data_IF_414288609955
#
_entry.id   IF_414288609955
#
_cell.length_a   1.000
_cell.length_b   1.000
_cell.length_c   1.000
_cell.angle_alpha   90.00
_cell.angle_beta   90.00
_cell.angle_gamma   90.00
#
_symmetry.space_group_name_H-M   'P 1'
#
loop_
_entity.id
_entity.type
_entity.pdbx_description
1 polymer ?
#
# COMPACT_ATOMS: atom_id res chain seq x y z
N UNK A 1 10.60 16.05 15.39
CA UNK A 1 10.26 16.06 13.90
C UNK A 1 10.16 16.89 12.98
N UNK A 2 10.62 17.20 11.96
CA UNK A 2 9.85 18.66 10.98
C UNK A 2 9.09 17.95 10.13
N UNK A 3 7.99 18.97 9.57
CA UNK A 3 7.61 18.38 8.05
C UNK A 3 8.18 17.80 6.84
N UNK A 4 9.55 18.85 7.04
CA UNK A 4 10.24 17.99 5.96
C UNK A 4 10.79 17.00 6.45
N UNK A 5 11.33 16.50 7.43
CA UNK A 5 12.21 15.53 7.69
C UNK A 5 11.06 14.03 7.39
N UNK A 6 9.98 14.33 8.12
CA UNK A 6 9.08 13.42 7.87
C UNK A 6 8.61 13.06 6.90
N UNK A 7 8.35 14.05 5.80
CA UNK A 7 8.19 13.82 4.32
C UNK A 7 9.30 13.42 3.31
N UNK A 8 10.52 13.93 3.91
CA UNK A 8 11.58 12.93 3.32
C UNK A 8 11.77 11.68 3.50
N UNK A 9 11.28 11.01 4.39
CA UNK A 9 11.23 9.63 5.22
C UNK A 9 10.06 9.27 3.94
N UNK A 10 9.02 9.11 4.30
CA UNK A 10 7.89 8.99 3.68
C UNK A 10 7.92 9.01 1.72
N UNK A 11 8.84 10.37 1.06
CA UNK A 11 9.22 9.87 -0.19
C UNK A 11 10.45 8.93 -0.34
N UNK A 12 11.27 8.26 0.17
CA UNK A 12 12.24 7.68 0.52
C UNK A 12 11.23 5.95 0.37
N UNK A 13 10.29 6.12 1.26
CA UNK A 13 9.23 4.79 1.32
C UNK A 13 8.73 4.93 -0.25
N UNK A 14 8.02 5.31 -0.60
CA UNK A 14 7.66 5.32 -2.10
C UNK A 14 8.85 5.00 -3.20
N UNK A 15 9.92 5.53 -3.06
CA UNK A 15 10.74 5.33 -3.95
C UNK A 15 11.04 3.97 -3.94
N UNK A 16 11.58 3.47 -2.49
CA UNK A 16 11.61 2.09 -2.51
C UNK A 16 10.36 1.06 -3.25
N UNK A 17 9.21 1.69 -2.96
CA UNK A 17 8.34 0.87 -3.38
C UNK A 17 8.11 0.49 -4.64
N UNK A 18 8.34 1.67 -5.59
CA UNK A 18 8.44 1.95 -6.77
C UNK A 18 9.65 1.16 -7.50
N UNK A 19 10.81 0.69 -6.71
CA UNK A 19 11.76 -0.40 -6.73
C UNK A 19 11.42 -1.38 -6.58
N UNK A 20 10.41 -2.02 -5.91
CA UNK A 20 9.90 -3.42 -5.23
C UNK A 20 10.71 -3.76 -4.00
N UNK A 21 11.23 -2.70 -3.73
CA UNK A 21 12.55 -3.18 -2.39
C UNK A 21 11.71 -2.88 -0.99
N UNK A 22 10.89 -4.52 -0.96
CA UNK A 22 10.10 -4.40 0.11
C UNK A 22 10.64 -4.29 1.45
N UNK A 23 11.92 -5.11 1.56
CA UNK A 23 12.84 -5.07 2.94
C UNK A 23 13.23 -4.17 2.93
N UNK A 24 13.50 -2.74 2.45
CA UNK A 24 13.86 -1.76 2.28
C UNK A 24 12.69 -0.57 2.30
N UNK A 25 11.18 -1.06 2.57
CA UNK A 25 10.50 -0.21 2.64
C UNK A 25 10.30 -0.48 4.01
N UNK A 26 10.26 -1.41 4.45
CA UNK A 26 9.82 -2.46 6.13
C UNK A 26 10.87 -1.57 6.72
N UNK A 27 12.06 -1.50 6.58
CA UNK A 27 13.69 -0.91 7.22
C UNK A 27 13.11 0.62 7.44
N UNK A 28 12.70 1.35 6.99
CA UNK A 28 12.47 2.60 7.21
C UNK A 28 10.99 2.46 8.39
N UNK A 29 10.42 1.50 8.83
CA UNK A 29 9.52 1.67 9.74
C UNK A 29 10.12 0.91 10.65
N UNK A 30 9.30 1.28 12.52
CA UNK A 30 9.26 0.76 13.43
C UNK A 30 9.22 -0.66 13.54
N UNK A 31 9.92 -1.39 14.48
CA UNK A 31 9.42 -2.66 14.53
C UNK A 31 8.46 -3.13 14.89
N UNK A 32 7.24 -1.94 15.43
CA UNK A 32 6.24 -2.60 15.82
C UNK A 32 5.46 -2.00 15.33
N UNK A 33 5.71 -1.07 14.26
CA UNK A 33 4.85 -0.34 13.52
C UNK A 33 3.44 -0.67 12.61
N UNK A 34 2.43 -0.09 12.76
CA UNK A 34 0.82 -0.28 12.76
C UNK A 34 0.60 -0.32 11.24
N UNK A 35 0.19 -0.74 10.65
CA UNK A 35 -0.50 -1.33 9.33
C UNK A 35 -1.81 -1.63 8.88
N UNK A 36 -2.95 -0.36 8.32
CA UNK A 36 -4.12 -1.00 7.80
C UNK A 36 -4.36 -0.45 6.37
N UNK A 37 -4.95 -0.59 5.57
CA UNK A 37 -5.58 -0.70 4.97
C UNK A 37 -7.26 -0.98 4.30
N UNK A 38 -8.01 0.26 3.71
CA UNK A 38 -9.26 0.47 4.28
C UNK A 38 -9.80 0.85 2.98
N UNK A 39 -10.88 0.37 2.66
CA UNK A 39 -11.21 -1.09 3.16
C UNK A 39 -10.25 -2.06 1.83
N UNK A 40 -9.74 -3.43 3.02
CA UNK A 40 -9.10 -4.19 1.96
C UNK A 40 -9.63 -5.78 2.16
N UNK A 41 -10.71 -6.03 1.54
CA UNK A 41 -11.30 -7.16 1.60
C UNK A 41 -11.73 -7.64 -0.36
N UNK A 42 -10.87 -8.91 0.03
CA UNK A 42 -10.94 -9.40 -1.30
C UNK A 42 -11.89 -10.74 -0.90
N UNK A 43 -12.68 -10.59 -1.45
CA UNK A 43 -14.12 -11.89 -1.55
C UNK A 43 -13.81 -12.52 -2.19
N UNK A 44 -13.99 -14.09 -2.22
CA UNK A 44 -14.25 -15.00 -2.15
C UNK A 44 -15.44 -15.98 -1.71
N UNK A 45 -15.83 -17.13 -2.12
CA UNK A 45 -17.54 -17.60 -1.43
C UNK A 45 -16.53 -17.86 -0.33
N UNK A 46 -17.16 -17.89 0.82
CA UNK A 46 -17.12 -17.93 2.31
C UNK A 46 -15.99 -17.06 2.65
N UNK A 47 -14.70 -16.01 2.05
CA UNK A 47 -13.53 -16.00 2.08
C UNK A 47 -13.75 -14.11 2.21
N UNK A 48 -12.61 -13.82 3.43
CA UNK A 48 -12.44 -12.12 3.45
C UNK A 48 -10.82 -12.32 3.78
N UNK A 49 -10.35 -11.30 3.18
CA UNK A 49 -8.58 -11.22 3.11
C UNK A 49 -8.99 -9.89 3.98
N UNK A 50 -8.08 -9.29 5.45
CA UNK A 50 -8.02 -8.28 5.92
C UNK A 50 -6.53 -7.47 5.49
N UNK A 51 -6.81 -6.29 5.17
CA UNK A 51 -5.57 -5.56 5.56
C UNK A 51 -5.16 -5.09 6.68
N UNK A 52 -5.39 -5.28 7.88
CA UNK A 52 -5.07 -4.64 8.80
C UNK A 52 -3.72 -5.64 10.04
N UNK A 53 -2.73 -5.02 10.94
CA UNK A 53 -1.82 -5.79 11.73
C UNK A 53 -0.73 -5.02 11.77
N UNK A 54 0.85 -5.17 11.69
CA UNK A 54 1.27 -4.73 11.46
C UNK A 54 2.78 -4.89 10.13
N UNK A 55 3.11 -3.68 10.18
CA UNK A 55 3.99 -3.35 8.48
C UNK A 55 4.76 -4.75 8.81
N UNK A 56 5.82 -5.08 9.66
CA UNK A 56 6.57 -6.52 9.20
C UNK A 56 5.83 -7.94 8.87
N UNK A 57 4.51 -8.09 9.43
CA UNK A 57 3.52 -9.05 9.29
C UNK A 57 2.65 -8.85 7.41
N UNK A 58 1.59 -8.21 8.55
CA UNK A 58 0.72 -7.83 7.43
C UNK A 58 0.98 -6.89 5.81
N UNK A 59 1.60 -5.57 6.72
CA UNK A 59 1.89 -5.10 5.11
C UNK A 59 2.90 -5.65 4.29
N UNK A 60 3.84 -6.00 4.97
CA UNK A 60 4.92 -7.13 4.19
C UNK A 60 4.35 -7.61 3.36
N UNK A 61 3.01 -8.86 3.68
CA UNK A 61 2.53 -9.78 2.71
C UNK A 61 1.96 -9.16 1.79
N UNK A 62 1.55 -7.65 2.15
CA UNK A 62 0.55 -6.95 1.08
C UNK A 62 1.42 -6.53 0.10
N UNK A 63 2.39 -6.15 0.18
CA UNK A 63 3.16 -5.53 -0.83
C UNK A 63 4.03 -6.48 -1.25
N UNK A 64 4.47 -7.28 -0.91
CA UNK A 64 4.97 -8.53 -1.48
C UNK A 64 3.92 -9.06 -2.41
N UNK A 65 2.47 -9.37 -2.24
CA UNK A 65 1.83 -10.05 -3.07
C UNK A 65 1.30 -8.99 -4.17
N UNK A 66 1.47 -7.26 -3.88
CA UNK A 66 1.56 -6.85 -4.74
C UNK A 66 2.04 -7.03 -6.25
N UNK A 67 3.60 -6.89 -5.68
CA UNK A 67 4.38 -6.86 -6.99
C UNK A 67 5.26 -8.45 -7.36
N UNK A 68 4.22 -9.20 -6.74
CA UNK A 68 4.60 -10.81 -6.94
C UNK A 68 3.33 -11.00 -8.20
N UNK A 69 2.35 -10.40 -8.06
CA UNK A 69 0.61 -10.35 -8.39
C UNK A 69 0.74 -9.41 -9.49
N UNK A 70 2.02 -8.46 -9.59
CA UNK A 70 1.70 -7.26 -10.97
C UNK A 70 3.09 -6.65 -11.19
N UNK A 71 3.96 -7.69 -11.54
CA UNK A 71 5.06 -7.91 -11.82
C UNK A 71 5.27 -5.55 -12.34
N UNK A 72 5.06 -5.14 -13.01
CA UNK A 72 5.40 -4.05 -13.27
C UNK A 72 4.31 -2.76 -12.50
N UNK A 73 4.09 -3.17 -11.19
CA UNK A 73 3.34 -2.22 -9.93
C UNK A 73 4.36 -0.84 -10.21
N UNK A 74 3.84 -0.25 -9.96
CA UNK A 74 4.46 1.41 -9.81
C UNK A 74 3.51 2.34 -9.13
N UNK A 75 3.99 3.19 -8.60
CA UNK A 75 3.09 4.53 -7.53
C UNK A 75 3.65 5.71 -8.33
N UNK A 76 2.80 6.45 -8.65
CA UNK A 76 2.68 7.90 -9.22
C UNK A 76 2.26 8.83 -7.79
N UNK A 77 3.22 9.22 -7.27
CA UNK A 77 3.06 10.43 -6.13
C UNK A 77 2.69 11.80 -6.77
N UNK A 78 1.61 11.93 -6.34
CA UNK A 78 1.11 13.76 -6.91
C UNK A 78 1.23 14.43 -5.94
N UNK A 79 0.90 14.34 -4.50
CA UNK A 79 1.78 15.17 -3.22
C UNK A 79 1.98 14.54 -1.98
N UNK A 80 2.68 15.27 -1.27
CA UNK A 80 3.23 14.82 0.08
C UNK A 80 3.22 16.06 1.05
N UNK A 81 2.26 16.15 2.22
CA UNK A 81 2.29 17.08 2.70
C UNK A 81 2.36 16.07 4.13
N UNK A 82 2.94 16.94 5.01
CA UNK A 82 3.20 17.04 6.26
C UNK A 82 3.08 18.08 7.37
N UNK A 83 3.22 17.72 8.73
CA UNK A 83 3.19 18.71 9.44
C UNK A 83 4.25 18.34 10.70
N UNK A 84 4.65 19.39 11.44
CA UNK A 84 5.51 18.93 12.61
C UNK A 84 5.48 18.34 13.46
N UNK A 85 3.92 17.47 13.55
CA UNK A 85 3.82 16.58 14.74
C UNK A 85 3.90 15.06 14.07
N UNK A 86 4.63 14.97 12.76
CA UNK A 86 5.19 13.75 11.84
C UNK A 86 4.30 13.15 11.22
N UNK A 87 2.98 13.67 11.19
CA UNK A 87 1.62 13.24 10.04
C UNK A 87 2.00 13.37 8.72
N UNK A 88 1.99 12.63 7.92
CA UNK A 88 2.01 12.94 6.35
C UNK A 88 0.98 12.05 5.56
N UNK A 89 0.21 12.70 5.09
CA UNK A 89 -0.38 12.85 3.80
C UNK A 89 0.13 12.65 2.65
N UNK A 90 0.05 11.33 2.25
CA UNK A 90 0.21 11.49 0.40
C UNK A 90 -1.08 11.31 -0.06
N UNK A 91 -1.23 11.55 -1.78
CA UNK A 91 -2.11 11.32 -2.39
C UNK A 91 -1.41 10.58 -3.61
N UNK A 92 -1.06 9.30 -4.24
CA UNK A 92 -0.75 8.76 -5.14
C UNK A 92 -1.63 7.49 -5.74
N UNK A 93 -1.28 7.46 -7.34
CA UNK A 93 -1.75 6.08 -7.79
C UNK A 93 -1.02 5.06 -7.81
N UNK A 94 -1.40 3.94 -7.61
CA UNK A 94 -1.28 2.64 -7.41
C UNK A 94 -1.47 1.73 -9.10
N UNK A 95 -0.18 1.27 -9.67
CA UNK A 95 -1.21 0.62 -11.22
C UNK A 95 -0.07 -0.39 -11.48
N UNK A 96 -0.55 -1.34 -12.33
CA UNK A 96 0.09 -3.02 -12.69
C UNK A 96 -0.49 -3.49 -13.77
N UNK A 97 -0.22 -4.36 -13.93
CA UNK A 97 -0.71 -5.82 -14.55
C UNK A 97 -0.96 -6.70 -14.03
N UNK A 98 -1.83 -7.46 -14.01
CA UNK A 98 -2.16 -8.59 -13.00
C UNK A 98 -1.37 -9.96 -14.07
N UNK A 99 -0.59 -10.51 -13.83
CA UNK A 99 0.16 -11.75 -14.30
C UNK A 99 0.16 -13.08 -13.27
N UNK A 100 -0.13 -13.08 -12.06
CA UNK A 100 -0.22 -13.99 -11.03
C UNK A 100 -1.75 -13.85 -10.50
N UNK A 101 -2.46 -14.83 -9.98
CA UNK A 101 -3.57 -14.77 -9.00
C UNK A 101 -3.23 -14.08 -7.95
N UNK A 102 -4.31 -12.69 -7.74
CA UNK A 102 -3.84 -12.04 -6.77
C UNK A 102 -5.29 -12.37 -5.27
N UNK A 103 -5.36 -13.08 -4.07
CA UNK A 103 -6.11 -13.28 -3.70
C UNK A 103 -6.47 -14.11 -4.30
N UNK A 104 -8.31 -14.01 -4.37
CA UNK A 104 -9.31 -14.98 -5.36
C UNK A 104 -9.38 -14.46 -6.36
N UNK A 105 -8.61 -13.14 -7.24
CA UNK A 105 -8.63 -12.57 -8.09
C UNK A 105 -7.66 -13.27 -9.43
N UNK A 106 -8.77 -14.26 -10.51
CA UNK A 106 -7.98 -15.15 -11.56
C UNK A 106 -7.30 -13.74 -12.67
N UNK A 107 -5.75 -14.09 -12.74
CA UNK A 107 -5.12 -13.51 -13.96
C UNK A 107 -5.75 -13.25 -14.59
N UNK A 108 -6.10 -12.04 -16.02
CA UNK A 108 -6.24 -12.09 -17.07
C UNK A 108 -6.08 -11.28 -17.82
N UNK A 109 -4.91 -10.44 -17.49
CA UNK A 109 -3.97 -9.81 -17.89
C UNK A 109 -5.02 -8.11 -17.98
N UNK A 110 -5.36 -8.14 -17.05
CA UNK A 110 -6.08 -6.64 -16.63
C UNK A 110 -4.74 -5.96 -15.95
N UNK A 111 -5.07 -4.34 -16.72
CA UNK A 111 -4.72 -3.69 -16.05
C UNK A 111 -5.69 -2.77 -14.78
N UNK A 112 -4.91 -2.28 -13.50
CA UNK A 112 -5.59 -1.24 -13.23
C UNK A 112 -4.79 -0.08 -12.84
N UNK A 113 -5.35 0.94 -12.32
CA UNK A 113 -4.88 2.03 -11.60
C UNK A 113 -5.85 2.95 -10.84
N UNK A 114 -5.71 2.69 -9.78
CA UNK A 114 -6.20 2.84 -8.69
C UNK A 114 -5.78 4.14 -7.85
N UNK A 115 -6.44 5.29 -7.57
CA UNK A 115 -6.09 6.37 -6.25
C UNK A 115 -5.96 6.09 -5.02
N UNK A 116 -5.16 6.34 -4.47
CA UNK A 116 -4.76 6.12 -3.12
C UNK A 116 -4.43 7.46 -2.36
N UNK A 117 -5.01 7.65 -0.77
CA UNK A 117 -4.63 8.34 0.06
C UNK A 117 -3.70 7.69 1.18
N UNK A 118 -2.58 8.23 1.21
CA UNK A 118 -1.99 6.97 2.20
C UNK A 118 -1.85 8.11 3.78
N UNK A 119 -1.83 7.70 5.06
CA UNK A 119 -1.57 8.17 5.96
C UNK A 119 -0.40 7.83 6.53
N UNK A 120 0.41 8.39 6.98
CA UNK A 120 2.21 8.26 7.57
C UNK A 120 1.92 8.75 9.02
N UNK A 121 2.67 8.45 9.88
CA UNK A 121 3.16 8.76 10.98
C UNK A 121 4.96 8.66 11.07
N UNK A 122 5.60 9.37 11.50
CA UNK A 122 6.60 9.22 11.41
C UNK A 122 7.56 9.56 12.89
N UNK A 123 7.84 8.81 13.86
CA UNK A 123 8.11 9.49 15.34
C UNK A 123 9.67 10.25 15.29
N UNK A 124 9.61 10.31 16.31
CA UNK A 124 11.31 11.27 16.93
C UNK A 124 12.39 10.73 16.50
N UNK A 125 12.35 9.46 16.27
CA UNK A 125 13.57 8.98 15.71
C UNK A 125 13.83 8.95 14.50
N UNK A 126 12.82 9.15 13.66
CA UNK A 126 12.87 8.99 12.06
C UNK A 126 12.03 7.90 11.50
N UNK A 127 11.64 7.19 12.26
CA UNK A 127 11.13 5.90 12.12
C UNK A 127 9.45 6.38 11.44
N UNK A 128 8.70 5.29 10.31
CA UNK A 128 7.35 5.34 10.25
C UNK A 128 7.08 4.20 11.28
N UNK A 129 6.20 5.05 12.23
CA UNK A 129 5.61 4.01 12.78
C UNK A 129 3.84 3.35 12.95
N UNK A 130 3.22 4.09 11.70
CA UNK A 130 2.22 3.78 11.58
C UNK A 130 2.20 4.50 9.80
N UNK A 131 1.24 3.30 9.14
CA UNK A 131 1.15 3.93 7.51
C UNK A 131 -0.65 3.45 7.86
N UNK A 132 -1.60 3.83 6.89
CA UNK A 132 -2.54 3.42 7.01
C UNK A 132 -2.70 3.72 4.78
N UNK A 133 -3.55 3.10 4.38
CA UNK A 133 -3.93 3.24 3.11
C UNK A 133 -5.30 3.13 2.77
N UNK A 134 -6.00 4.54 1.92
CA UNK A 134 -7.11 4.56 1.89
C UNK A 134 -7.36 4.36 0.02
N UNK A 135 -8.74 3.05 -0.25
CA UNK A 135 -9.10 3.00 -1.29
C UNK A 135 -10.11 2.54 -1.74
N UNK A 136 -10.39 2.90 -3.46
CA UNK A 136 -11.52 1.77 -3.29
C UNK A 136 -11.25 0.62 -3.73
N UNK A 137 -11.49 -0.63 -2.85
CA UNK A 137 -11.21 -1.52 -2.94
C UNK A 137 -12.41 -2.38 -4.15
N UNK A 138 -13.50 -1.86 -4.60
CA UNK A 138 -14.50 -2.49 -4.84
C UNK A 138 -13.84 -2.22 -6.66
N UNK A 139 -13.40 -1.09 -6.64
CA UNK A 139 -12.81 -0.11 -7.89
C UNK A 139 -11.56 -1.01 -8.53
N UNK A 140 -10.81 -1.31 -7.35
CA UNK A 140 -9.93 -2.62 -8.32
C UNK A 140 -10.51 -3.62 -8.69
N UNK A 141 -10.94 -4.22 -8.08
CA UNK A 141 -11.83 -5.23 -8.34
C UNK A 141 -12.71 -5.87 -9.47
N UNK A 142 -13.30 -4.43 -9.84
CA UNK A 142 -14.27 -4.14 -11.24
C UNK A 142 -12.91 -4.39 -12.74
N UNK A 143 -11.96 -3.56 -11.84
CA UNK A 143 -10.50 -3.14 -13.32
C UNK A 143 -10.19 -4.31 -13.55
N UNK A 144 -10.22 -5.42 -12.59
CA UNK A 144 -9.44 -6.70 -12.70
C UNK A 144 -10.14 -7.67 -13.10
N UNK A 145 -11.24 -7.09 -13.41
CA UNK A 145 -12.76 -8.06 -14.56
C UNK A 145 -13.41 -9.15 -13.11
N UNK A 146 -12.85 -9.13 -12.13
CA UNK A 146 -13.31 -9.52 -10.80
C UNK A 146 -14.89 -9.24 -10.43
N UNK A 147 -15.85 -10.06 -10.41
CA UNK A 147 -17.09 -9.93 -10.56
C UNK A 147 -17.16 -10.92 -8.90
N UNK A 148 -18.06 -9.79 -7.99
CA UNK A 148 -18.60 -10.86 -6.84
C UNK A 148 -20.34 -11.64 -7.17
N UNK A 149 -19.62 -12.82 -7.18
CA UNK A 149 -20.50 -13.80 -7.06
C UNK A 149 -21.37 -14.18 -6.01
N UNK A 150 -22.25 -13.59 -5.69
CA UNK A 150 -23.57 -14.22 -4.66
C UNK A 150 -23.72 -15.66 -4.38
#
# INVERSE_FOLDING_TARGET
MSASSACAVVTEFFDRYRAHDIDGMTDLCSINADFSYVPFELWGKQRVLRGDGKVGTVGKAIWTGFVTSFPNLTNTVHSITGNDGGDVVVEADIAGTQQLAWGFITPTGQQFSEPHLFVFHVDDDGLIDAVTGYWDNAGISRQLAHHEVD
#
